data_IF_564787826830
#
_entry.id   IF_564787826830
#
_cell.length_a   1.000
_cell.length_b   1.000
_cell.length_c   1.000
_cell.angle_alpha   90.00
_cell.angle_beta   90.00
_cell.angle_gamma   90.00
#
_symmetry.space_group_name_H-M   'P 1'
#
loop_
_entity.id
_entity.type
_entity.pdbx_description
1 polymer ?
#
# COMPACT_ATOMS: atom_id res chain seq x y z
N UNK A 1 -176.16 -81.94 -71.21
CA UNK A 1 -176.36 -81.99 -69.73
C UNK A 1 -174.95 -80.75 -69.07
N UNK A 2 -175.17 -79.63 -68.34
CA UNK A 2 -174.55 -79.01 -67.35
C UNK A 2 -173.97 -77.57 -68.15
N UNK A 3 -174.86 -76.79 -68.24
CA UNK A 3 -174.65 -75.01 -67.42
C UNK A 3 -173.36 -74.60 -67.85
N UNK A 4 -173.69 -73.00 -68.31
CA UNK A 4 -172.43 -72.02 -68.33
C UNK A 4 -172.67 -71.19 -67.02
N UNK A 5 -171.69 -70.45 -67.27
CA UNK A 5 -171.91 -69.31 -66.45
C UNK A 5 -170.93 -67.83 -67.16
N UNK A 6 -171.49 -66.87 -67.74
CA UNK A 6 -171.26 -65.77 -68.14
C UNK A 6 -170.12 -64.73 -67.46
N UNK A 7 -169.38 -64.54 -68.18
CA UNK A 7 -168.36 -63.33 -67.60
C UNK A 7 -168.22 -62.12 -68.85
N UNK A 8 -168.32 -60.81 -68.44
CA UNK A 8 -168.40 -59.52 -69.63
C UNK A 8 -167.21 -59.25 -69.67
N UNK A 9 -167.45 -58.43 -71.50
CA UNK A 9 -165.77 -58.22 -71.82
C UNK A 9 -165.17 -57.25 -71.03
N UNK A 10 -166.41 -56.49 -70.63
CA UNK A 10 -166.21 -54.93 -70.25
C UNK A 10 -165.26 -55.06 -68.58
N UNK A 11 -165.46 -55.48 -67.89
CA UNK A 11 -164.36 -55.65 -67.12
C UNK A 11 -162.62 -55.86 -66.92
N UNK A 12 -162.33 -56.90 -68.26
CA UNK A 12 -160.94 -56.93 -68.33
C UNK A 12 -160.30 -55.29 -69.02
N UNK A 13 -160.98 -54.91 -69.88
CA UNK A 13 -160.47 -53.65 -70.16
C UNK A 13 -160.57 -52.30 -69.15
N UNK A 14 -161.35 -52.14 -68.30
CA UNK A 14 -160.71 -51.44 -67.04
C UNK A 14 -159.80 -52.09 -65.95
N UNK A 15 -159.94 -53.20 -65.91
CA UNK A 15 -158.29 -53.60 -65.11
C UNK A 15 -157.37 -53.22 -66.36
N UNK A 16 -157.09 -53.91 -66.90
CA UNK A 16 -156.02 -53.18 -67.60
C UNK A 16 -155.54 -51.83 -67.67
N UNK A 17 -156.80 -51.14 -67.60
CA UNK A 17 -156.22 -49.60 -67.65
C UNK A 17 -155.67 -49.30 -66.50
N UNK A 18 -156.38 -49.97 -65.27
CA UNK A 18 -155.54 -49.49 -64.24
C UNK A 18 -154.48 -49.90 -63.78
N UNK A 19 -153.82 -51.08 -64.16
CA UNK A 19 -152.56 -51.48 -64.32
C UNK A 19 -151.52 -51.14 -64.86
N UNK A 20 -151.88 -49.59 -66.57
CA UNK A 20 -150.95 -49.34 -67.06
C UNK A 20 -150.84 -48.18 -66.21
N UNK A 21 -152.15 -47.26 -65.91
CA UNK A 21 -151.84 -46.31 -65.04
C UNK A 21 -150.89 -46.41 -63.91
N UNK A 22 -150.55 -47.64 -62.89
CA UNK A 22 -150.14 -47.95 -61.35
C UNK A 22 -148.23 -48.15 -62.33
N UNK A 23 -148.44 -48.93 -63.38
CA UNK A 23 -146.69 -49.09 -64.02
C UNK A 23 -146.11 -47.50 -64.99
N UNK A 24 -147.10 -46.42 -65.32
CA UNK A 24 -146.62 -45.42 -65.51
C UNK A 24 -146.05 -44.65 -63.92
N UNK A 25 -147.31 -44.60 -63.09
CA UNK A 25 -146.86 -44.00 -61.62
C UNK A 25 -145.38 -44.14 -61.33
N UNK A 26 -145.50 -45.86 -61.30
CA UNK A 26 -143.97 -46.44 -60.62
C UNK A 26 -142.92 -46.25 -61.53
N UNK A 27 -143.12 -46.36 -62.75
CA UNK A 27 -141.64 -45.74 -63.72
C UNK A 27 -141.66 -44.62 -63.53
N UNK A 28 -142.27 -43.40 -62.92
CA UNK A 28 -141.97 -41.99 -62.62
C UNK A 28 -141.16 -41.73 -61.39
N UNK A 29 -141.55 -42.75 -60.08
CA UNK A 29 -141.05 -42.66 -58.88
C UNK A 29 -139.68 -42.93 -59.36
N UNK A 30 -139.57 -43.98 -59.83
CA UNK A 30 -137.89 -44.87 -60.05
C UNK A 30 -137.39 -44.01 -60.49
N UNK A 31 -137.76 -42.91 -61.38
CA UNK A 31 -137.00 -41.42 -62.31
C UNK A 31 -136.46 -40.98 -61.14
N UNK A 32 -137.15 -40.84 -60.40
CA UNK A 32 -137.43 -39.59 -59.32
C UNK A 32 -136.33 -40.12 -58.25
N UNK A 33 -136.38 -41.72 -58.05
CA UNK A 33 -135.41 -41.97 -57.00
C UNK A 33 -133.77 -42.20 -57.58
N UNK A 34 -133.76 -42.63 -58.93
CA UNK A 34 -132.82 -42.34 -60.00
C UNK A 34 -132.17 -40.74 -59.45
N UNK A 35 -132.88 -39.97 -60.01
CA UNK A 35 -132.33 -38.42 -59.72
C UNK A 35 -131.51 -38.43 -58.63
N UNK A 36 -132.72 -38.56 -57.46
CA UNK A 36 -131.73 -37.93 -56.15
C UNK A 36 -130.34 -39.27 -55.63
N UNK A 37 -130.63 -40.13 -55.67
CA UNK A 37 -129.44 -40.97 -55.98
C UNK A 37 -128.19 -40.77 -56.22
N UNK A 38 -128.70 -40.51 -58.10
CA UNK A 38 -127.93 -39.59 -58.94
C UNK A 38 -126.88 -38.18 -58.13
N UNK A 39 -128.06 -37.56 -57.85
CA UNK A 39 -127.74 -36.21 -57.07
C UNK A 39 -126.81 -36.26 -55.87
N UNK A 40 -127.19 -37.31 -54.81
CA UNK A 40 -126.18 -37.76 -53.89
C UNK A 40 -125.07 -38.11 -53.89
N UNK A 41 -124.77 -39.05 -55.00
CA UNK A 41 -123.93 -39.68 -55.54
C UNK A 41 -122.97 -38.43 -56.46
N UNK A 42 -123.13 -37.49 -56.95
CA UNK A 42 -122.26 -36.22 -57.23
C UNK A 42 -122.09 -35.27 -56.18
N UNK A 43 -122.88 -35.07 -55.23
CA UNK A 43 -122.22 -34.61 -53.96
C UNK A 43 -121.69 -35.19 -53.59
N UNK A 44 -121.31 -36.11 -53.06
CA UNK A 44 -120.47 -36.95 -52.50
C UNK A 44 -118.97 -37.14 -53.19
N UNK A 45 -118.85 -37.34 -54.55
CA UNK A 45 -117.74 -36.83 -55.16
C UNK A 45 -117.46 -35.68 -55.45
N UNK A 46 -118.04 -34.73 -55.16
CA UNK A 46 -117.64 -33.07 -55.02
C UNK A 46 -117.04 -33.17 -53.76
N UNK A 47 -117.59 -33.61 -52.53
CA UNK A 47 -117.47 -33.38 -51.09
C UNK A 47 -116.00 -34.49 -50.99
N UNK A 48 -116.00 -35.30 -51.86
CA UNK A 48 -114.47 -36.09 -51.40
C UNK A 48 -113.39 -35.30 -52.61
N UNK A 49 -113.76 -34.79 -53.56
CA UNK A 49 -112.77 -33.89 -54.35
C UNK A 49 -112.53 -32.83 -53.56
N UNK A 50 -112.90 -31.85 -53.03
CA UNK A 50 -112.64 -31.02 -51.98
C UNK A 50 -112.04 -31.36 -50.90
N UNK A 51 -112.09 -32.80 -49.88
CA UNK A 51 -111.49 -32.83 -49.04
C UNK A 51 -110.31 -33.39 -50.08
N UNK A 52 -109.57 -34.07 -50.84
CA UNK A 52 -108.58 -34.38 -51.17
C UNK A 52 -107.82 -32.86 -51.56
N UNK A 53 -108.52 -31.94 -52.56
CA UNK A 53 -108.06 -30.70 -52.67
C UNK A 53 -107.37 -30.31 -51.28
N UNK A 54 -108.24 -29.90 -50.28
CA UNK A 54 -107.74 -29.29 -48.86
C UNK A 54 -106.72 -29.89 -48.39
N UNK A 55 -106.83 -31.32 -48.37
CA UNK A 55 -106.08 -32.24 -47.90
C UNK A 55 -104.56 -31.97 -48.42
N UNK A 56 -104.71 -32.16 -50.03
CA UNK A 56 -103.25 -31.86 -50.69
C UNK A 56 -102.78 -30.45 -50.19
N UNK A 57 -103.46 -29.16 -50.26
CA UNK A 57 -103.19 -27.84 -50.09
C UNK A 57 -102.28 -28.20 -48.56
N UNK A 58 -103.31 -28.34 -47.27
CA UNK A 58 -102.53 -28.87 -46.67
C UNK A 58 -101.06 -29.35 -46.23
N UNK A 59 -100.89 -30.74 -46.71
CA UNK A 59 -99.58 -31.31 -47.38
C UNK A 59 -98.65 -30.30 -47.92
N UNK A 60 -99.16 -29.43 -49.03
CA UNK A 60 -98.35 -28.33 -49.83
C UNK A 60 -97.64 -27.46 -48.80
N UNK A 61 -98.86 -26.74 -47.48
CA UNK A 61 -98.27 -25.78 -46.40
C UNK A 61 -97.03 -26.71 -45.65
N UNK A 62 -97.68 -28.09 -44.93
CA UNK A 62 -96.84 -28.90 -44.34
C UNK A 62 -95.27 -28.66 -44.71
N UNK A 63 -95.43 -29.21 -46.27
CA UNK A 63 -93.87 -29.41 -46.80
C UNK A 63 -93.60 -27.90 -46.99
N UNK A 64 -93.95 -26.64 -47.42
CA UNK A 64 -93.42 -25.45 -47.41
C UNK A 64 -92.83 -25.12 -46.31
N UNK A 65 -93.40 -25.49 -44.99
CA UNK A 65 -93.21 -24.95 -43.36
C UNK A 65 -92.19 -25.59 -43.24
N UNK A 66 -91.51 -27.16 -43.64
CA UNK A 66 -91.11 -28.29 -43.14
C UNK A 66 -89.66 -28.09 -43.63
N UNK A 67 -89.98 -27.37 -44.84
CA UNK A 67 -88.70 -26.81 -45.31
C UNK A 67 -87.83 -25.82 -45.25
N UNK A 68 -89.08 -24.41 -44.79
CA UNK A 68 -88.74 -23.35 -44.07
C UNK A 68 -88.30 -23.37 -42.88
N UNK A 69 -88.14 -24.19 -42.32
CA UNK A 69 -88.10 -24.98 -41.09
C UNK A 69 -86.54 -25.32 -40.90
N UNK A 70 -86.62 -26.38 -42.11
CA UNK A 70 -85.40 -27.01 -42.19
C UNK A 70 -84.09 -26.16 -42.58
N UNK A 71 -84.49 -25.39 -43.75
CA UNK A 71 -83.69 -24.41 -44.25
C UNK A 71 -83.22 -23.53 -43.12
N UNK A 72 -83.98 -22.92 -42.06
CA UNK A 72 -83.75 -21.76 -41.59
C UNK A 72 -82.77 -22.43 -40.00
N UNK A 73 -83.10 -23.34 -39.98
CA UNK A 73 -82.62 -24.60 -38.66
C UNK A 73 -81.05 -24.73 -39.41
N UNK A 74 -81.03 -25.14 -40.71
CA UNK A 74 -79.66 -25.53 -41.43
C UNK A 74 -78.61 -23.72 -41.37
N UNK A 75 -79.19 -22.61 -41.63
CA UNK A 75 -79.35 -21.44 -41.78
C UNK A 75 -78.38 -21.07 -40.54
N UNK A 76 -79.40 -21.36 -39.55
CA UNK A 76 -78.69 -21.08 -38.21
C UNK A 76 -77.63 -21.80 -37.81
N UNK A 77 -77.34 -22.89 -37.93
CA UNK A 77 -76.83 -23.99 -37.34
C UNK A 77 -74.67 -23.74 -38.10
N UNK A 78 -75.32 -23.52 -39.20
CA UNK A 78 -74.04 -23.11 -40.26
C UNK A 78 -73.42 -21.60 -39.50
N UNK A 79 -74.24 -21.02 -39.48
CA UNK A 79 -73.83 -19.55 -38.88
C UNK A 79 -73.37 -19.49 -37.61
N UNK A 80 -73.98 -20.65 -36.69
CA UNK A 80 -73.64 -20.97 -35.13
C UNK A 80 -71.45 -21.43 -35.19
N UNK A 81 -72.01 -22.51 -36.51
CA UNK A 81 -70.18 -22.87 -36.90
C UNK A 81 -69.46 -22.17 -37.10
N UNK A 82 -69.90 -21.07 -37.89
CA UNK A 82 -69.03 -20.37 -38.59
C UNK A 82 -68.36 -19.01 -37.65
N UNK A 83 -69.36 -18.64 -36.77
CA UNK A 83 -69.30 -17.68 -35.72
C UNK A 83 -68.16 -18.37 -34.90
N UNK A 84 -68.41 -19.85 -34.07
CA UNK A 84 -67.81 -20.80 -33.31
C UNK A 84 -66.04 -20.79 -34.25
N UNK A 85 -66.18 -20.84 -35.49
CA UNK A 85 -64.89 -21.29 -35.76
C UNK A 85 -64.10 -19.85 -36.14
N UNK A 86 -64.42 -18.83 -36.15
CA UNK A 86 -64.35 -17.78 -36.60
C UNK A 86 -63.69 -16.74 -34.78
N UNK A 87 -64.56 -17.29 -34.20
CA UNK A 87 -63.85 -17.19 -32.62
C UNK A 87 -62.41 -17.95 -32.30
N UNK A 88 -62.88 -19.33 -32.41
CA UNK A 88 -61.78 -20.11 -32.48
C UNK A 88 -60.28 -19.78 -33.09
N UNK A 89 -60.48 -19.56 -34.33
CA UNK A 89 -59.10 -18.88 -35.06
C UNK A 89 -58.94 -17.52 -34.21
N UNK A 90 -59.70 -16.76 -33.66
CA UNK A 90 -59.25 -15.55 -33.30
C UNK A 90 -58.50 -16.00 -32.36
N UNK A 91 -59.11 -16.90 -31.11
CA UNK A 91 -58.34 -16.49 -29.93
C UNK A 91 -57.26 -17.62 -30.29
N UNK A 92 -56.83 -18.52 -31.75
CA UNK A 92 -55.72 -19.22 -31.81
C UNK A 92 -54.52 -18.35 -32.17
N UNK A 93 -54.93 -17.75 -33.09
CA UNK A 93 -54.21 -16.32 -33.05
C UNK A 93 -53.32 -15.60 -32.10
N UNK A 94 -54.54 -14.74 -30.93
CA UNK A 94 -54.19 -14.24 -30.02
C UNK A 94 -53.03 -15.44 -29.29
N UNK A 95 -53.73 -16.41 -29.32
CA UNK A 95 -52.67 -17.08 -28.00
C UNK A 95 -51.53 -17.54 -29.03
N UNK A 96 -51.19 -17.50 -30.34
CA UNK A 96 -49.78 -17.73 -31.00
C UNK A 96 -48.82 -16.37 -30.86
N UNK A 97 -49.71 -14.96 -30.94
CA UNK A 97 -49.21 -13.91 -31.16
C UNK A 97 -48.56 -13.69 -29.66
N UNK A 98 -49.23 -14.18 -28.27
CA UNK A 98 -48.52 -14.12 -27.04
C UNK A 98 -47.70 -14.83 -26.84
N UNK A 99 -47.52 -16.33 -27.48
CA UNK A 99 -46.56 -16.79 -27.33
C UNK A 99 -45.07 -16.40 -28.04
N UNK A 100 -45.71 -15.91 -29.19
CA UNK A 100 -44.53 -15.36 -30.05
C UNK A 100 -43.69 -13.54 -29.49
N UNK A 101 -44.50 -13.26 -28.90
CA UNK A 101 -44.23 -12.03 -28.08
C UNK A 101 -43.58 -12.45 -26.74
N UNK A 102 -43.79 -13.56 -26.24
CA UNK A 102 -43.25 -14.10 -24.63
C UNK A 102 -41.40 -14.85 -25.48
N UNK A 103 -41.52 -15.36 -26.04
CA UNK A 103 -40.54 -16.15 -26.70
C UNK A 103 -39.41 -14.79 -27.22
N UNK A 104 -40.26 -13.31 -27.91
CA UNK A 104 -39.47 -12.98 -28.51
C UNK A 104 -38.44 -12.25 -27.28
N UNK A 105 -39.18 -12.02 -26.35
CA UNK A 105 -38.88 -11.31 -24.59
C UNK A 105 -38.01 -11.56 -23.88
N UNK A 106 -38.02 -13.35 -23.93
CA UNK A 106 -37.06 -13.98 -23.59
C UNK A 106 -35.82 -14.10 -23.78
N UNK A 107 -35.80 -14.21 -25.49
CA UNK A 107 -34.99 -14.07 -26.50
C UNK A 107 -33.87 -12.66 -26.18
N UNK A 108 -34.63 -11.64 -25.90
CA UNK A 108 -33.78 -10.40 -26.05
C UNK A 108 -33.35 -10.39 -24.29
N UNK A 109 -34.32 -10.83 -23.28
CA UNK A 109 -33.65 -10.96 -21.98
C UNK A 109 -31.94 -11.45 -22.44
N UNK A 110 -32.23 -13.03 -22.57
CA UNK A 110 -30.86 -13.90 -22.61
C UNK A 110 -30.20 -13.43 -23.01
N UNK A 111 -30.11 -12.44 -24.46
CA UNK A 111 -28.92 -11.56 -25.21
C UNK A 111 -28.19 -10.61 -23.95
N UNK A 112 -29.44 -10.19 -23.48
CA UNK A 112 -29.17 -9.11 -22.52
C UNK A 112 -28.07 -9.81 -21.61
N UNK A 113 -28.27 -10.46 -20.91
CA UNK A 113 -27.59 -11.02 -19.59
C UNK A 113 -26.20 -11.35 -20.09
N UNK A 114 -26.14 -12.00 -21.90
CA UNK A 114 -25.34 -12.64 -22.32
C UNK A 114 -24.40 -11.75 -22.32
N UNK A 115 -24.55 -10.60 -22.74
CA UNK A 115 -24.12 -9.34 -23.19
C UNK A 115 -23.61 -8.33 -21.95
N UNK A 116 -24.20 -8.72 -21.29
CA UNK A 116 -23.69 -8.47 -19.32
C UNK A 116 -22.36 -9.33 -18.57
N UNK A 117 -22.47 -10.62 -19.05
CA UNK A 117 -21.49 -10.97 -18.76
C UNK A 117 -20.12 -11.11 -19.36
N UNK A 118 -20.09 -11.17 -20.63
CA UNK A 118 -19.41 -10.73 -21.70
C UNK A 118 -18.73 -9.80 -21.01
N UNK A 119 -19.42 -8.84 -20.82
CA UNK A 119 -18.66 -6.94 -20.65
C UNK A 119 -18.04 -7.42 -19.02
N UNK A 120 -18.34 -8.09 -18.30
CA UNK A 120 -17.79 -8.57 -16.88
C UNK A 120 -16.71 -9.28 -16.94
N UNK A 121 -16.77 -10.29 -17.72
CA UNK A 121 -15.62 -10.65 -17.52
C UNK A 121 -14.69 -10.60 -18.39
N UNK A 122 -14.39 -9.15 -20.00
CA UNK A 122 -13.50 -8.13 -20.22
C UNK A 122 -13.22 -7.34 -18.78
N UNK A 123 -13.98 -7.07 -18.10
CA UNK A 123 -13.62 -6.18 -17.06
C UNK A 123 -12.52 -6.77 -16.18
N UNK A 124 -13.26 -8.11 -15.62
CA UNK A 124 -12.40 -8.63 -14.95
C UNK A 124 -10.69 -8.93 -15.39
N UNK A 125 -10.96 -9.18 -16.54
CA UNK A 125 -9.03 -9.26 -17.69
C UNK A 125 -8.56 -8.16 -17.43
N UNK A 126 -9.15 -6.98 -18.06
CA UNK A 126 -8.30 -6.11 -17.84
C UNK A 126 -8.26 -5.41 -15.98
N UNK A 127 -8.99 -5.78 -15.21
CA UNK A 127 -8.36 -5.68 -13.83
C UNK A 127 -7.36 -6.91 -13.68
N UNK A 128 -7.04 -7.79 -13.93
CA UNK A 128 -6.19 -8.98 -13.69
C UNK A 128 -4.85 -8.10 -14.85
N UNK A 129 -4.64 -7.89 -15.52
CA UNK A 129 -3.75 -7.27 -16.30
C UNK A 129 -3.44 -5.95 -15.93
N UNK A 130 -3.98 -5.31 -15.02
CA UNK A 130 -3.47 -4.06 -14.42
C UNK A 130 -2.55 -4.53 -13.31
N UNK A 131 -3.62 -5.41 -12.63
CA UNK A 131 -2.64 -5.70 -11.09
C UNK A 131 -1.36 -6.04 -11.41
N UNK A 132 -1.51 -7.48 -12.70
CA UNK A 132 -0.22 -7.80 -12.81
C UNK A 132 0.94 -6.74 -13.47
N UNK A 133 0.61 -5.97 -13.91
CA UNK A 133 1.27 -4.89 -14.31
C UNK A 133 1.79 -3.94 -13.12
N UNK A 134 1.21 -3.31 -12.26
CA UNK A 134 1.70 -3.14 -11.23
C UNK A 134 2.46 -3.62 -10.26
N UNK A 135 2.13 -5.11 -9.92
CA UNK A 135 2.90 -6.06 -9.43
C UNK A 135 4.13 -6.25 -10.05
N UNK A 136 4.65 -6.23 -11.50
CA UNK A 136 5.69 -5.44 -11.75
C UNK A 136 6.40 -4.40 -12.00
N UNK A 137 5.90 -3.42 -11.91
CA UNK A 137 6.27 -1.82 -11.35
C UNK A 137 6.79 -2.09 -10.47
N UNK A 138 6.01 -2.52 -9.15
CA UNK A 138 6.47 -2.47 -7.64
C UNK A 138 7.58 -3.27 -7.52
N UNK A 139 7.58 -4.43 -8.19
CA UNK A 139 8.93 -5.49 -8.19
C UNK A 139 10.03 -4.98 -8.58
N UNK A 140 10.24 -3.81 -9.57
CA UNK A 140 11.51 -2.90 -10.20
C UNK A 140 11.62 -2.22 -9.12
N UNK A 141 10.59 -1.23 -8.65
CA UNK A 141 10.65 -0.42 -7.74
C UNK A 141 11.94 -0.90 -6.55
N UNK A 142 11.42 -2.02 -5.99
CA UNK A 142 12.19 -2.53 -4.88
C UNK A 142 13.39 -3.31 -5.31
N UNK A 143 13.61 -3.55 -6.56
CA UNK A 143 15.03 -3.81 -6.85
C UNK A 143 15.60 -2.72 -6.96
N UNK A 144 15.44 -1.86 -7.37
CA UNK A 144 16.12 -0.64 -7.37
C UNK A 144 16.60 0.26 -5.96
N UNK A 145 15.26 0.15 -5.38
CA UNK A 145 15.52 0.31 -4.08
C UNK A 145 16.38 -0.26 -2.90
N UNK A 146 16.71 -1.79 -3.47
CA UNK A 146 17.77 -2.75 -2.59
C UNK A 146 19.10 -2.18 -3.60
N UNK A 147 19.20 -1.95 -4.59
CA UNK A 147 20.19 -1.67 -5.10
C UNK A 147 21.07 -0.30 -4.61
N UNK A 148 20.03 0.62 -4.58
CA UNK A 148 20.24 1.95 -3.80
C UNK A 148 21.05 1.87 -2.38
N UNK A 149 19.96 0.74 -1.35
CA UNK A 149 20.51 0.92 -0.16
C UNK A 149 21.83 -0.28 -0.16
N UNK A 150 22.11 -1.02 -1.24
CA UNK A 150 24.04 -1.51 -1.02
C UNK A 150 25.04 -0.53 -1.49
N UNK A 151 24.10 0.01 -2.44
CA UNK A 151 25.37 1.22 -2.31
C UNK A 151 25.32 1.92 -1.39
N UNK A 152 24.64 2.50 -0.84
CA UNK A 152 24.73 3.11 0.27
C UNK A 152 25.73 2.58 1.81
N UNK A 153 25.30 1.57 1.34
CA UNK A 153 26.05 0.62 2.68
C UNK A 153 27.73 0.88 2.16
N UNK A 154 27.61 0.51 1.28
CA UNK A 154 29.23 0.52 0.44
C UNK A 154 29.65 1.66 0.66
N UNK A 155 28.82 2.96 0.49
CA UNK A 155 29.60 3.97 0.10
C UNK A 155 30.01 4.06 1.73
N UNK A 156 28.94 4.25 2.64
CA UNK A 156 29.60 4.40 4.02
C UNK A 156 30.81 3.20 4.97
N UNK A 157 30.99 2.26 4.65
CA UNK A 157 31.98 1.29 4.84
C UNK A 157 32.96 2.25 3.78
N UNK A 158 33.63 2.50 3.09
CA UNK A 158 34.44 2.80 2.04
C UNK A 158 34.85 4.58 2.73
N UNK A 159 33.89 5.35 3.86
CA UNK A 159 33.86 6.80 3.61
C UNK A 159 34.29 6.28 5.28
N UNK A 160 33.93 5.89 6.11
CA UNK A 160 34.24 5.16 7.59
C UNK A 160 35.96 4.32 7.54
N UNK A 161 36.43 3.85 6.38
CA UNK A 161 37.51 3.10 6.14
C UNK A 161 38.69 4.52 5.56
N UNK A 162 38.31 5.55 4.96
CA UNK A 162 39.03 6.32 4.55
C UNK A 162 38.84 7.72 5.80
N UNK A 163 38.19 7.78 6.92
CA UNK A 163 38.27 8.38 8.08
C UNK A 163 39.24 7.68 9.01
N UNK A 164 39.16 6.57 9.11
CA UNK A 164 40.16 5.69 10.09
C UNK A 164 41.23 6.02 9.50
N UNK A 165 41.98 5.46 8.39
CA UNK A 165 42.82 5.77 7.44
C UNK A 165 43.66 7.52 8.08
N UNK A 166 42.58 8.59 7.62
CA UNK A 166 42.97 10.31 7.49
C UNK A 166 43.15 10.43 9.28
N UNK A 167 42.14 9.95 10.36
CA UNK A 167 42.45 10.04 11.46
C UNK A 167 44.04 9.40 11.78
N UNK A 168 44.09 8.39 11.40
CA UNK A 168 45.34 7.18 11.96
C UNK A 168 46.64 8.03 11.45
N UNK A 169 46.67 8.03 9.98
CA UNK A 169 47.85 9.32 9.69
C UNK A 169 48.10 10.79 10.47
N UNK A 170 46.89 11.65 10.59
CA UNK A 170 47.30 12.57 11.48
C UNK A 170 47.84 12.05 12.62
N UNK A 171 46.70 10.90 13.86
CA UNK A 171 47.80 11.29 15.09
C UNK A 171 49.00 10.55 14.77
N UNK A 172 49.79 9.54 14.15
CA UNK A 172 51.05 9.18 13.71
C UNK A 172 51.91 10.51 13.23
N UNK A 173 51.12 11.54 12.51
CA UNK A 173 52.33 13.18 11.96
C UNK A 173 51.68 13.60 13.37
N UNK A 174 50.82 13.36 14.17
CA UNK A 174 51.14 14.60 15.40
C UNK A 174 51.88 13.63 16.18
N UNK A 175 52.11 12.39 16.38
CA UNK A 175 53.34 11.72 17.38
C UNK A 175 54.64 12.06 16.82
N UNK A 176 54.94 12.17 15.39
CA UNK A 176 56.11 12.46 15.00
C UNK A 176 56.96 13.71 15.27
N UNK A 177 55.18 15.24 15.26
CA UNK A 177 55.73 16.30 15.42
C UNK A 177 55.96 16.15 16.83
N UNK A 178 55.40 15.80 18.01
CA UNK A 178 55.50 15.48 19.25
C UNK A 178 57.37 15.42 20.51
N UNK A 179 57.39 13.88 19.07
CA UNK A 179 58.66 13.72 19.33
C UNK A 179 59.75 14.70 19.02
N UNK A 180 59.36 15.15 17.69
CA UNK A 180 60.54 16.48 17.62
C UNK A 180 60.83 17.42 18.07
N UNK A 181 59.48 17.94 18.87
CA UNK A 181 59.37 19.03 19.60
C UNK A 181 60.26 19.04 21.06
N UNK A 182 59.73 17.67 21.64
CA UNK A 182 60.27 17.06 22.65
C UNK A 182 61.80 16.86 22.67
N UNK A 183 62.33 16.96 21.20
CA UNK A 183 63.82 16.39 21.06
C UNK A 183 64.77 17.88 21.23
N UNK A 184 64.13 18.74 20.97
CA UNK A 184 64.25 20.23 21.03
C UNK A 184 64.60 20.23 21.89
N UNK A 185 63.54 20.70 23.01
CA UNK A 185 63.79 20.96 24.53
C UNK A 185 64.73 20.39 25.30
N UNK A 186 64.99 18.82 24.50
CA UNK A 186 65.83 18.54 25.15
C UNK A 186 67.36 18.45 24.83
N UNK A 187 67.41 18.95 23.42
CA UNK A 187 68.81 19.71 22.89
C UNK A 187 69.21 20.83 23.56
N UNK A 188 68.04 21.88 23.91
CA UNK A 188 68.61 22.98 24.70
C UNK A 188 68.57 22.46 26.02
N UNK A 189 68.52 22.25 26.68
CA UNK A 189 68.56 21.57 28.22
C UNK A 189 70.06 21.81 27.83
N UNK A 190 70.41 20.22 27.06
CA UNK A 190 71.52 19.42 26.43
C UNK A 190 72.54 21.10 26.49
N UNK A 191 72.17 21.99 25.85
CA UNK A 191 73.58 22.96 25.45
C UNK A 191 73.48 23.74 26.68
N UNK A 192 72.66 24.47 26.88
CA UNK A 192 72.37 25.15 28.75
C UNK A 192 73.34 24.36 29.88
N UNK A 193 72.72 23.05 29.82
CA UNK A 193 73.50 22.40 30.53
C UNK A 193 75.25 22.25 30.73
N UNK A 194 75.63 22.42 29.42
CA UNK A 194 76.92 22.63 28.98
C UNK A 194 77.37 23.79 28.94
N UNK A 195 76.57 25.22 29.00
CA UNK A 195 77.59 26.10 29.36
C UNK A 195 77.37 26.51 30.60
N UNK A 196 76.59 26.44 31.29
CA UNK A 196 76.67 26.67 32.72
C UNK A 196 77.71 25.63 33.39
N UNK A 197 77.84 24.67 33.40
CA UNK A 197 79.14 23.27 33.64
C UNK A 197 80.53 24.27 33.10
N UNK A 198 80.70 24.85 31.59
CA UNK A 198 81.36 25.68 31.41
C UNK A 198 82.20 27.24 32.02
N UNK A 199 80.43 27.51 32.44
CA UNK A 199 80.90 28.84 33.25
C UNK A 199 81.21 28.63 34.64
N UNK A 200 81.09 27.59 35.02
CA UNK A 200 81.00 27.46 36.84
C UNK A 200 82.55 26.16 36.91
N UNK A 201 82.91 26.18 35.85
CA UNK A 201 84.52 25.88 36.01
C UNK A 201 85.53 27.53 35.41
N UNK A 202 84.57 28.57 34.71
CA UNK A 202 85.27 29.51 34.31
C UNK A 202 84.96 30.55 35.65
N UNK A 203 84.00 30.45 36.93
CA UNK A 203 84.03 30.50 37.80
C UNK A 203 85.16 30.33 39.06
N UNK A 204 85.34 28.94 39.37
CA UNK A 204 86.57 28.34 39.89
C UNK A 204 87.82 29.12 39.67
N UNK A 205 87.79 28.94 37.95
CA UNK A 205 89.19 29.45 37.67
C UNK A 205 89.89 30.83 38.00
N UNK A 206 89.07 31.62 37.98
CA UNK A 206 88.94 33.02 38.57
C UNK A 206 89.02 33.07 39.95
N UNK A 207 88.30 32.33 40.86
CA UNK A 207 88.29 32.22 42.33
C UNK A 207 89.67 31.87 42.63
N UNK A 208 90.45 30.90 41.60
CA UNK A 208 91.99 30.76 42.06
C UNK A 208 93.16 31.34 41.08
N UNK A 209 92.37 32.94 40.90
CA UNK A 209 93.41 33.63 40.19
C UNK A 209 94.03 33.34 39.10
N UNK A 210 93.39 32.43 38.45
CA UNK A 210 93.86 32.50 36.95
C UNK A 210 93.69 33.64 35.88
N UNK A 211 94.75 33.61 35.34
CA UNK A 211 94.87 34.74 34.17
C UNK A 211 94.64 34.30 32.92
N UNK A 212 93.95 34.93 31.62
CA UNK A 212 93.11 34.07 30.89
C UNK A 212 92.32 32.96 30.86
N UNK A 213 91.26 33.17 31.46
CA UNK A 213 89.99 32.23 31.42
C UNK A 213 89.34 32.17 30.45
N UNK A 214 89.41 30.98 30.23
CA UNK A 214 88.43 30.81 28.54
C UNK A 214 87.03 30.67 29.22
N UNK A 215 86.15 31.84 28.58
CA UNK A 215 85.03 31.66 28.34
C UNK A 215 83.89 30.72 27.46
N UNK A 216 83.16 30.15 28.36
CA UNK A 216 82.48 28.78 27.55
C UNK A 216 81.50 29.58 26.30
N UNK A 217 81.53 29.56 24.92
CA UNK A 217 80.77 30.10 24.12
C UNK A 217 79.31 29.44 24.03
N UNK A 218 78.08 29.81 24.19
CA UNK A 218 76.72 29.29 23.73
C UNK A 218 76.21 30.35 22.29
N UNK A 219 75.68 29.80 21.53
CA UNK A 219 75.18 30.35 20.39
C UNK A 219 73.55 30.73 20.99
N UNK A 220 73.60 32.01 21.42
CA UNK A 220 72.03 32.33 22.26
C UNK A 220 70.86 32.85 20.82
N UNK A 221 71.72 32.84 19.85
CA UNK A 221 70.68 33.20 18.68
C UNK A 221 69.89 32.34 18.05
N UNK A 222 70.85 30.86 18.35
CA UNK A 222 70.51 29.52 17.69
C UNK A 222 69.43 29.35 18.62
N UNK A 223 69.79 29.52 20.00
CA UNK A 223 68.88 28.76 21.15
C UNK A 223 67.41 29.11 21.45
N UNK A 224 67.48 31.16 21.15
CA UNK A 224 65.95 31.90 20.99
C UNK A 224 65.54 31.23 19.82
N UNK A 225 66.15 30.98 18.57
CA UNK A 225 65.37 30.48 17.27
C UNK A 225 64.76 28.98 17.70
N UNK A 226 65.21 28.31 18.46
CA UNK A 226 64.84 26.49 18.63
C UNK A 226 63.39 26.95 19.96
N UNK A 227 63.29 28.05 20.63
CA UNK A 227 62.61 28.42 21.58
C UNK A 227 61.30 29.10 20.98
N UNK A 228 61.63 30.07 19.69
CA UNK A 228 60.51 30.58 18.76
C UNK A 228 59.99 29.37 18.27
N UNK A 229 60.78 28.46 17.53
CA UNK A 229 60.13 27.58 16.70
C UNK A 229 59.10 26.38 17.54
N UNK A 230 59.59 26.04 19.30
CA UNK A 230 58.98 25.53 20.02
C UNK A 230 57.14 26.23 19.99
N UNK A 231 57.40 27.44 20.19
CA UNK A 231 56.04 28.44 20.83
C UNK A 231 55.41 28.19 19.64
N UNK A 232 56.14 28.32 18.21
CA UNK A 232 55.11 28.18 17.06
C UNK A 232 54.33 26.86 16.80
N UNK A 233 55.60 25.90 16.78
CA UNK A 233 54.96 24.64 16.43
C UNK A 233 54.13 23.86 17.52
N UNK A 234 53.72 24.60 18.80
CA UNK A 234 53.23 24.16 19.89
C UNK A 234 51.63 23.64 19.45
N UNK A 235 51.30 23.98 18.61
CA UNK A 235 49.67 23.68 17.49
C UNK A 235 49.62 22.29 17.23
N UNK A 236 50.75 22.35 16.90
CA UNK A 236 50.60 20.82 16.52
C UNK A 236 50.67 19.38 17.00
N UNK A 237 51.19 19.92 18.40
CA UNK A 237 51.07 18.78 19.38
C UNK A 237 49.51 17.95 20.14
N UNK A 238 49.06 17.20 20.70
CA UNK A 238 48.24 16.28 21.62
C UNK A 238 48.44 17.11 23.07
N UNK A 239 47.61 17.52 23.49
CA UNK A 239 47.09 17.70 25.06
C UNK A 239 48.34 17.23 25.87
N UNK A 240 48.22 15.84 25.80
CA UNK A 240 49.07 14.98 26.65
C UNK A 240 50.98 15.62 26.34
N UNK A 241 51.28 15.73 24.96
CA UNK A 241 51.97 16.35 24.25
C UNK A 241 53.01 17.77 25.04
N UNK A 242 52.22 18.69 24.84
CA UNK A 242 51.82 19.86 25.52
C UNK A 242 52.15 19.74 26.93
N UNK A 243 51.63 19.08 27.74
CA UNK A 243 51.63 18.55 29.24
C UNK A 243 53.23 18.62 29.09
N UNK A 244 53.93 17.42 28.45
CA UNK A 244 55.04 16.77 28.76
C UNK A 244 55.99 17.53 28.61
N UNK A 245 55.89 18.83 27.49
CA UNK A 245 56.71 19.46 26.80
C UNK A 245 56.82 20.80 28.21
N UNK A 246 55.11 21.37 28.59
CA UNK A 246 55.05 22.21 29.69
C UNK A 246 55.88 21.47 30.89
N UNK A 247 55.93 20.39 31.06
CA UNK A 247 56.60 19.63 32.33
C UNK A 247 57.99 19.83 32.12
N UNK A 248 58.59 19.80 30.91
CA UNK A 248 60.06 19.82 30.46
C UNK A 248 60.68 21.46 30.28
N UNK A 249 60.32 21.97 29.90
CA UNK A 249 60.26 23.55 29.82
C UNK A 249 60.51 24.11 30.79
N UNK A 250 59.39 23.50 32.19
CA UNK A 250 59.49 24.37 33.37
C UNK A 250 60.89 23.60 34.24
N UNK A 251 61.32 22.82 33.67
CA UNK A 251 61.97 21.92 34.51
C UNK A 251 63.73 22.66 33.99
N UNK A 252 63.83 22.90 32.78
CA UNK A 252 64.48 23.30 32.17
C UNK A 252 64.68 25.01 32.69
N UNK A 253 63.77 25.91 33.16
CA UNK A 253 64.06 27.40 33.51
C UNK A 253 64.05 27.08 35.24
N UNK A 254 63.96 26.20 35.98
CA UNK A 254 63.55 26.17 37.39
C UNK A 254 65.24 25.57 37.97
N UNK A 255 65.94 24.71 36.81
CA UNK A 255 67.39 24.54 36.41
C UNK A 255 67.96 25.70 36.50
N UNK A 256 67.85 26.59 35.50
CA UNK A 256 69.00 27.74 34.98
C UNK A 256 68.68 28.71 35.91
N UNK A 257 67.23 29.48 36.52
CA UNK A 257 67.25 29.83 37.66
C UNK A 257 68.18 29.65 38.71
N UNK A 258 68.37 28.19 39.47
CA UNK A 258 68.27 27.89 40.18
C UNK A 258 70.57 28.19 40.26
N UNK A 259 70.66 27.49 39.02
CA UNK A 259 72.24 27.70 38.78
C UNK A 259 72.73 29.17 38.59
N UNK A 260 71.90 29.90 37.75
CA UNK A 260 72.34 31.38 37.58
C UNK A 260 72.61 32.17 39.05
N UNK A 261 71.29 31.78 39.98
CA UNK A 261 71.03 32.26 41.51
C UNK A 261 72.61 31.99 41.77
N UNK A 262 72.89 30.41 41.93
CA UNK A 262 74.18 30.46 42.49
C UNK A 262 75.40 30.96 41.90
N UNK A 263 75.40 31.09 40.49
CA UNK A 263 76.89 31.41 40.10
C UNK A 263 76.82 32.93 40.41
N UNK A 264 75.89 33.54 40.08
CA UNK A 264 75.69 35.04 40.98
C UNK A 264 75.96 35.64 41.94
N UNK A 265 75.58 34.35 42.76
CA UNK A 265 75.82 34.50 44.47
C UNK A 265 77.83 34.03 45.13
N UNK A 266 78.06 33.55 43.97
CA UNK A 266 79.49 33.52 44.15
C UNK A 266 80.36 34.25 43.34
N UNK A 267 79.66 34.82 42.46
CA UNK A 267 80.12 36.09 41.22
C UNK A 267 80.29 36.95 42.43
N UNK A 268 79.09 37.32 43.10
CA UNK A 268 79.05 38.67 44.63
C UNK A 268 80.09 38.63 45.42
N UNK A 269 81.39 37.46 45.87
CA UNK A 269 81.89 37.39 46.88
C UNK A 269 83.26 37.35 46.34
N UNK A 270 83.39 37.62 44.78
CA UNK A 270 84.66 37.56 44.15
C UNK A 270 85.18 39.44 43.86
N UNK A 271 86.58 39.54 44.29
CA UNK A 271 87.24 40.75 44.38
C UNK A 271 87.32 40.61 42.73
N UNK A 272 87.03 42.17 42.19
CA UNK A 272 86.99 42.70 41.10
C UNK A 272 88.11 42.24 40.34
N UNK A 273 87.78 42.13 39.12
CA UNK A 273 89.38 41.59 38.28
C UNK A 273 87.99 41.48 36.73
N UNK A 274 89.25 41.93 35.49
CA UNK A 274 88.91 42.11 34.16
C UNK A 274 87.83 40.23 33.86
N UNK A 275 88.71 39.27 34.59
CA UNK A 275 88.33 38.05 34.06
C UNK A 275 86.44 38.09 34.83
N UNK A 276 86.38 38.51 35.78
CA UNK A 276 85.09 38.86 36.79
C UNK A 276 84.08 39.25 35.60
N UNK A 277 84.65 40.60 35.03
CA UNK A 277 83.54 41.16 34.26
C UNK A 277 82.97 40.62 32.87
N UNK A 278 84.14 39.35 32.51
CA UNK A 278 83.85 38.40 31.37
C UNK A 278 82.30 37.84 31.75
N UNK A 279 82.62 36.96 33.58
CA UNK A 279 82.03 36.00 34.03
C UNK A 279 80.63 36.35 33.66
N UNK A 280 80.40 37.84 34.32
CA UNK A 280 79.08 38.36 34.76
C UNK A 280 78.40 39.13 33.29
N UNK A 281 79.49 39.49 32.63
CA UNK A 281 78.45 39.57 30.84
C UNK A 281 77.58 38.58 30.68
N UNK A 282 78.56 37.09 30.66
CA UNK A 282 78.03 35.66 30.19
C UNK A 282 76.98 35.44 30.83
N UNK A 283 76.64 35.57 32.17
CA UNK A 283 75.82 35.87 33.07
C UNK A 283 74.74 36.78 32.69
N UNK A 284 75.10 37.38 32.67
CA UNK A 284 73.58 38.88 31.73
C UNK A 284 73.06 38.43 30.77
N UNK A 285 74.11 37.47 29.68
CA UNK A 285 73.14 36.41 28.60
C UNK A 285 72.54 35.47 28.68
N UNK A 286 72.43 35.12 30.07
CA UNK A 286 71.97 33.80 30.12
C UNK A 286 70.18 34.38 30.80
N UNK A 287 70.26 35.66 31.45
CA UNK A 287 69.17 36.46 31.81
C UNK A 287 68.15 37.00 30.67
N UNK A 288 68.85 36.94 29.46
CA UNK A 288 68.07 37.29 28.19
C UNK A 288 67.04 36.13 27.76
N UNK A 289 68.16 34.80 28.00
CA UNK A 289 67.71 33.77 27.28
C UNK A 289 66.59 32.98 28.58
N UNK A 290 66.74 33.68 30.04
CA UNK A 290 65.81 32.82 31.29
C UNK A 290 64.24 33.57 30.77
N UNK A 291 64.36 34.57 30.58
CA UNK A 291 63.09 35.74 30.10
C UNK A 291 62.28 35.17 28.92
N UNK A 292 63.34 35.00 27.62
CA UNK A 292 62.93 34.25 26.25
C UNK A 292 62.16 32.62 26.60
N UNK A 293 62.22 31.64 27.50
CA UNK A 293 62.01 30.91 27.92
C UNK A 293 60.99 30.54 28.56
N UNK A 294 61.40 31.91 29.55
CA UNK A 294 59.40 31.84 30.11
C UNK A 294 58.63 32.74 29.66
N UNK A 295 58.79 33.45 28.38
CA UNK A 295 57.76 33.75 27.77
C UNK A 295 57.44 32.49 26.98
N UNK A 296 58.24 31.68 26.40
CA UNK A 296 57.89 30.65 25.45
C UNK A 296 56.94 29.32 26.60
N UNK A 297 57.60 29.57 27.77
CA UNK A 297 57.04 28.80 28.72
C UNK A 297 55.77 29.42 28.99
N UNK A 298 55.21 30.61 29.42
CA UNK A 298 53.72 31.09 29.38
C UNK A 298 53.19 30.69 28.06
N UNK A 299 53.58 31.64 27.07
CA UNK A 299 52.84 31.14 25.44
C UNK A 299 51.89 29.69 25.58
N UNK A 300 52.97 28.71 26.39
CA UNK A 300 52.74 27.12 26.06
C UNK A 300 51.75 26.62 27.35
N UNK A 301 51.95 27.41 28.49
CA UNK A 301 51.10 27.23 29.73
C UNK A 301 49.59 28.00 29.40
N UNK A 302 49.39 29.15 28.74
CA UNK A 302 48.26 29.70 28.67
C UNK A 302 47.03 28.70 27.58
N UNK A 303 47.90 28.20 26.90
CA UNK A 303 47.44 27.12 25.54
C UNK A 303 46.74 25.61 26.48
N UNK A 304 47.63 25.59 27.37
CA UNK A 304 47.24 24.09 28.27
C UNK A 304 46.14 24.25 29.05
N UNK A 305 46.06 25.81 30.05
CA UNK A 305 45.19 26.30 31.42
C UNK A 305 44.06 26.73 30.56
N UNK A 306 44.25 27.68 29.87
CA UNK A 306 43.49 28.42 28.91
C UNK A 306 42.52 28.03 28.06
N UNK A 307 42.78 28.00 26.67
CA UNK A 307 42.58 27.37 25.55
C UNK A 307 42.38 26.12 25.12
N UNK A 308 42.77 25.36 25.97
CA UNK A 308 42.37 23.86 25.75
C UNK A 308 41.02 23.30 26.92
N UNK A 309 40.77 24.17 28.04
CA UNK A 309 39.77 23.95 28.72
C UNK A 309 38.30 24.32 27.99
N UNK A 310 38.37 25.66 27.44
CA UNK A 310 37.49 26.30 26.65
C UNK A 310 37.03 25.96 25.72
N UNK A 311 37.98 25.55 24.41
CA UNK A 311 37.82 24.70 23.23
C UNK A 311 37.13 23.60 23.59
N UNK A 312 37.38 22.61 24.57
CA UNK A 312 36.47 21.06 25.28
C UNK A 312 35.27 21.69 25.55
N UNK A 313 35.54 22.58 26.55
CA UNK A 313 33.52 22.59 27.04
C UNK A 313 32.90 23.37 25.48
N UNK A 314 33.40 23.99 24.53
CA UNK A 314 32.80 24.71 23.19
C UNK A 314 32.64 23.11 22.54
N UNK A 315 33.37 22.31 22.06
CA UNK A 315 33.33 20.54 21.45
C UNK A 315 32.23 20.43 21.97
N UNK A 316 32.09 20.42 23.27
CA UNK A 316 31.06 19.19 24.78
C UNK A 316 29.60 19.70 24.18
N UNK A 317 29.74 21.88 24.16
CA UNK A 317 28.42 22.11 24.16
C UNK A 317 28.17 21.58 22.65
N UNK A 318 28.90 21.82 21.34
CA UNK A 318 28.76 21.41 19.87
C UNK A 318 28.05 20.45 19.99
N UNK A 319 28.66 19.51 20.82
CA UNK A 319 28.36 17.51 20.82
C UNK A 319 26.96 17.00 21.39
N UNK A 320 26.65 18.26 22.34
CA UNK A 320 25.26 18.27 22.99
C UNK A 320 24.45 18.58 22.24
N UNK A 321 24.48 19.59 21.36
CA UNK A 321 23.92 20.03 20.50
C UNK A 321 24.05 19.70 19.19
N UNK A 322 24.23 18.56 19.14
CA UNK A 322 24.07 17.64 17.80
C UNK A 322 23.37 16.68 18.10
N UNK A 323 24.04 15.87 19.15
CA UNK A 323 22.85 14.78 19.85
C UNK A 323 21.33 15.53 20.28
N UNK A 324 21.42 16.30 20.67
CA UNK A 324 20.09 16.81 20.74
C UNK A 324 19.30 16.84 19.56
N UNK A 325 19.79 17.81 18.39
CA UNK A 325 19.52 17.81 17.08
C UNK A 325 19.27 16.00 16.23
N UNK A 326 19.49 15.61 16.42
CA UNK A 326 19.56 13.83 16.17
C UNK A 326 18.55 13.33 17.01
N UNK A 327 18.66 12.93 18.34
CA UNK A 327 17.18 12.76 18.86
C UNK A 327 16.07 13.27 18.34
N UNK A 328 16.03 15.01 18.38
CA UNK A 328 14.68 15.36 17.71
C UNK A 328 14.43 15.18 16.41
N UNK A 329 16.09 14.58 15.38
CA UNK A 329 15.33 14.29 14.13
C UNK A 329 14.49 12.52 13.84
N UNK A 330 14.95 11.80 14.93
CA UNK A 330 15.34 10.01 14.75
C UNK A 330 13.56 10.64 15.28
N UNK A 331 12.97 11.03 17.01
CA UNK A 331 11.26 11.46 17.39
C UNK A 331 10.94 11.51 16.24
N UNK A 332 10.89 12.67 15.82
CA UNK A 332 10.31 13.44 14.32
C UNK A 332 9.77 11.74 13.00
N UNK A 333 11.12 11.21 13.01
CA UNK A 333 10.97 10.46 12.18
C UNK A 333 10.04 8.84 12.50
N UNK A 334 10.25 8.77 14.14
CA UNK A 334 9.59 7.52 14.30
C UNK A 334 8.10 8.14 14.55
N UNK A 335 7.84 9.01 14.63
CA UNK A 335 6.48 9.50 14.68
C UNK A 335 5.60 9.66 13.54
N UNK A 336 6.30 9.61 12.36
CA UNK A 336 5.75 10.20 10.94
C UNK A 336 6.04 8.74 10.47
N UNK A 337 6.56 7.70 10.85
CA UNK A 337 6.48 6.15 10.63
C UNK A 337 5.36 5.76 11.39
N UNK A 338 5.48 6.03 12.79
CA UNK A 338 3.88 5.41 13.40
C UNK A 338 2.90 5.94 12.60
N UNK A 339 2.70 7.37 12.38
CA UNK A 339 1.26 7.42 11.31
C UNK A 339 0.88 7.20 10.17
N UNK A 340 2.41 6.57 9.44
CA UNK A 340 2.11 6.04 8.73
C UNK A 340 1.83 4.46 8.44
N UNK A 341 1.97 3.74 9.53
CA UNK A 341 1.81 2.34 9.86
C UNK A 341 0.18 2.28 10.43
N UNK A 342 -0.09 3.44 10.64
CA UNK A 342 -1.28 3.94 11.83
C UNK A 342 -2.73 4.03 10.51
N UNK A 343 -2.09 4.68 9.82
CA UNK A 343 -3.15 5.13 8.54
C UNK A 343 -2.81 3.42 7.50
N UNK A 344 -1.76 2.52 7.37
CA UNK A 344 -1.73 1.78 6.45
C UNK A 344 -2.82 0.38 7.52
N UNK A 345 -2.39 0.74 8.77
CA UNK A 345 -3.38 -0.59 9.39
C UNK A 345 -5.07 0.09 9.28
N UNK A 346 -5.62 1.53 9.62
CA UNK A 346 -6.60 1.90 9.34
C UNK A 346 -7.38 1.61 7.74
N UNK A 347 -6.12 1.92 6.75
CA UNK A 347 -6.80 1.11 5.58
C UNK A 347 -6.76 -0.09 5.17
N UNK A 348 -5.64 -0.85 6.07
CA UNK A 348 -6.35 -2.18 5.82
C UNK A 348 -7.82 -2.93 6.79
N UNK A 349 -7.96 -2.27 7.90
CA UNK A 349 -9.17 -2.58 8.78
C UNK A 349 -10.42 -2.09 8.05
N UNK A 350 -10.81 -0.69 6.84
CA UNK A 350 -11.60 -0.72 6.20
C UNK A 350 -11.72 -1.75 5.05
N UNK A 351 -10.93 -1.87 4.44
CA UNK A 351 -10.57 -3.38 3.79
C UNK A 351 -11.54 -4.21 4.12
N UNK A 352 -11.18 -4.69 5.18
CA UNK A 352 -11.50 -6.09 5.93
C UNK A 352 -13.28 -5.76 6.52
N UNK A 353 -13.36 -4.55 6.88
CA UNK A 353 -15.05 -3.93 7.54
C UNK A 353 -15.89 -3.55 5.80
N UNK A 354 -15.49 -3.68 4.86
CA UNK A 354 -16.55 -3.10 3.68
C UNK A 354 -17.30 -4.22 3.93
N UNK A 355 -18.36 -3.87 3.56
CA UNK A 355 -19.06 -5.13 3.48
C UNK A 355 -19.53 -5.68 2.10
N UNK A 356 -18.75 -4.89 0.63
CA UNK A 356 -19.10 -5.30 -0.19
C UNK A 356 -18.19 -6.84 -0.27
N UNK A 357 -16.98 -7.46 0.82
CA UNK A 357 -16.63 -8.52 0.72
C UNK A 357 -17.41 -9.19 1.51
N UNK A 358 -18.05 -9.21 2.02
CA UNK A 358 -18.94 -9.90 3.32
C UNK A 358 -20.27 -10.03 2.65
N UNK A 359 -20.89 -9.54 1.73
CA UNK A 359 -22.15 -10.05 0.68
C UNK A 359 -22.00 -10.95 -0.27
N UNK A 360 -20.99 -10.89 -0.79
CA UNK A 360 -20.82 -11.45 -2.19
C UNK A 360 -20.47 -13.28 -1.65
N UNK A 361 -20.13 -13.82 -0.30
CA UNK A 361 -19.82 -15.03 0.08
C UNK A 361 -20.69 -15.75 0.13
N UNK A 362 -22.03 -15.47 -0.16
CA UNK A 362 -22.70 -17.06 -0.58
C UNK A 362 -22.65 -17.41 -1.90
N UNK A 363 -22.02 -17.42 -3.03
CA UNK A 363 -21.97 -17.90 -4.54
C UNK A 363 -20.46 -17.61 -4.73
N UNK A 364 -19.81 -18.75 -4.95
CA UNK A 364 -18.87 -19.26 -5.99
C UNK A 364 -17.20 -19.72 -5.24
N UNK A 365 -17.17 -20.75 -5.35
CA UNK A 365 -16.38 -22.06 -4.87
C UNK A 365 -14.73 -21.24 -5.50
N UNK A 366 -14.14 -20.09 -6.21
CA UNK A 366 -13.16 -19.68 -6.98
C UNK A 366 -13.13 -18.56 -5.77
N UNK A 367 -13.29 -18.05 -5.28
CA UNK A 367 -13.12 -16.66 -3.88
C UNK A 367 -12.54 -17.28 -2.53
N UNK A 368 -12.48 -18.90 -2.17
CA UNK A 368 -11.97 -18.78 -0.89
C UNK A 368 -10.70 -19.18 -1.37
N UNK A 369 -9.88 -19.10 -2.56
CA UNK A 369 -8.56 -19.57 -2.94
C UNK A 369 -7.94 -18.42 -2.75
N UNK A 370 -8.63 -17.51 -3.27
CA UNK A 370 -8.12 -15.93 -3.36
C UNK A 370 -7.62 -15.28 -1.59
N UNK A 371 -9.19 -15.52 -1.09
CA UNK A 371 -9.17 -14.74 0.87
C UNK A 371 -8.22 -16.07 1.32
N UNK A 372 -8.02 -17.35 1.25
CA UNK A 372 -6.85 -18.40 2.23
C UNK A 372 -5.77 -17.76 1.25
N UNK A 373 -5.24 -17.24 0.62
CA UNK A 373 -4.30 -16.79 -0.43
C UNK A 373 -4.02 -15.45 0.23
N UNK A 374 -4.24 -14.51 0.43
CA UNK A 374 -4.47 -12.85 0.92
C UNK A 374 -4.30 -13.14 2.41
N UNK A 375 -5.13 -13.99 3.28
CA UNK A 375 -4.66 -14.30 5.00
C UNK A 375 -3.56 -14.90 4.80
N UNK A 376 -3.34 -15.88 3.91
CA UNK A 376 -1.66 -16.42 4.27
C UNK A 376 -0.87 -15.47 3.80
N UNK A 377 -0.81 -14.86 2.91
CA UNK A 377 0.24 -13.65 2.79
C UNK A 377 -0.30 -12.18 3.89
N UNK A 378 -0.73 -12.39 4.29
CA UNK A 378 -0.73 -11.54 5.51
C UNK A 378 -0.42 -12.50 7.22
N UNK A 379 -0.65 -13.46 6.91
CA UNK A 379 -0.22 -14.37 8.05
C UNK A 379 1.21 -14.30 8.12
N UNK A 380 2.11 -14.38 6.71
CA UNK A 380 3.19 -14.46 6.63
C UNK A 380 3.79 -12.89 6.82
N UNK A 381 3.54 -11.91 6.42
CA UNK A 381 3.66 -10.87 6.58
C UNK A 381 4.40 -10.13 7.98
N UNK A 382 2.80 -10.89 9.18
CA UNK A 382 3.26 -10.65 10.21
C UNK A 382 4.11 -11.25 10.81
N UNK A 383 4.47 -12.37 10.31
CA UNK A 383 5.47 -13.69 10.85
C UNK A 383 6.61 -12.46 10.17
N UNK A 384 6.92 -12.27 9.26
CA UNK A 384 8.26 -11.24 8.68
C UNK A 384 8.37 -10.23 9.62
N UNK A 385 6.95 -9.65 10.10
CA UNK A 385 7.28 -8.28 11.23
C UNK A 385 7.76 -8.38 12.11
N UNK A 386 7.24 -10.20 12.47
CA UNK A 386 7.91 -10.53 14.16
C UNK A 386 9.30 -10.57 14.01
N UNK A 387 9.81 -11.20 12.76
CA UNK A 387 11.25 -12.15 12.90
C UNK A 387 11.92 -10.41 12.89
N UNK A 388 11.56 -9.65 12.10
CA UNK A 388 12.32 -8.21 11.66
C UNK A 388 12.55 -7.85 13.45
N UNK A 389 11.34 -7.66 14.56
CA UNK A 389 11.01 -7.29 15.82
C UNK A 389 12.36 -7.73 16.45
N UNK A 390 12.54 -8.98 16.61
CA UNK A 390 13.42 -10.07 17.10
C UNK A 390 14.65 -9.78 16.27
N UNK A 391 15.03 -9.65 14.52
CA UNK A 391 16.12 -9.49 14.40
C UNK A 391 16.93 -7.86 15.44
N UNK A 392 15.78 -6.63 14.70
CA UNK A 392 16.00 -5.80 15.44
C UNK A 392 16.35 -5.85 16.71
N UNK A 393 15.44 -6.39 17.84
CA UNK A 393 16.22 -6.50 19.62
C UNK A 393 17.13 -7.04 19.23
N UNK A 394 17.80 -8.33 18.46
CA UNK A 394 19.07 -9.20 19.14
C UNK A 394 19.83 -8.23 18.79
N UNK A 395 19.44 -7.12 17.21
CA UNK A 395 20.97 -6.78 16.95
C UNK A 395 21.39 -5.14 18.17
N UNK A 396 20.18 -4.77 18.61
CA UNK A 396 20.41 -3.77 19.95
C UNK A 396 20.60 -4.57 20.88
N UNK A 397 20.52 -5.50 21.15
CA UNK A 397 21.39 -6.49 22.43
C UNK A 397 22.70 -6.85 21.99
N UNK A 398 22.94 -6.71 21.36
CA UNK A 398 24.70 -6.97 20.44
C UNK A 398 24.96 -5.62 20.40
N UNK A 399 24.47 -4.43 19.95
CA UNK A 399 25.17 -3.12 20.23
C UNK A 399 25.26 -2.70 21.65
N UNK A 400 24.02 -2.72 22.51
CA UNK A 400 24.39 -2.45 23.75
C UNK A 400 25.07 -3.38 24.03
N UNK A 401 25.78 -4.42 24.50
CA UNK A 401 26.50 -5.28 24.94
C UNK A 401 28.04 -5.05 24.13
N UNK A 402 28.25 -4.55 22.88
CA UNK A 402 29.71 -4.06 22.35
C UNK A 402 29.40 -2.87 22.77
N UNK A 403 28.87 -2.11 23.24
CA UNK A 403 28.99 -0.84 23.92
C UNK A 403 29.48 -0.54 25.04
N UNK A 404 28.87 -1.40 25.81
CA UNK A 404 29.33 -1.59 27.15
C UNK A 404 30.61 -2.38 27.12
N UNK A 405 30.90 -3.54 26.31
CA UNK A 405 32.19 -3.60 26.11
C UNK A 405 33.61 -2.70 26.05
N UNK A 406 33.38 -2.09 24.97
CA UNK A 406 33.77 -0.77 24.04
C UNK A 406 34.64 -0.18 25.35
N UNK A 407 33.22 0.37 26.37
CA UNK A 407 33.38 1.21 27.21
C UNK A 407 34.44 0.44 28.29
N UNK A 408 34.26 -0.81 28.98
CA UNK A 408 35.16 -1.56 29.69
C UNK A 408 35.80 -1.36 29.38
N UNK A 409 36.75 -1.43 27.84
CA UNK A 409 38.05 -1.76 27.14
C UNK A 409 38.52 -0.05 27.69
N UNK A 410 37.67 0.99 27.36
CA UNK A 410 38.04 1.96 27.26
C UNK A 410 39.24 2.28 28.90
N UNK A 411 38.13 2.12 29.42
CA UNK A 411 38.13 2.44 30.97
C UNK A 411 39.30 1.69 31.82
N UNK A 412 39.81 0.09 30.91
CA UNK A 412 40.57 -0.74 31.19
C UNK A 412 41.70 -0.06 30.23
N UNK A 413 42.24 0.83 29.29
CA UNK A 413 42.96 1.26 29.22
C UNK A 413 43.38 2.26 29.38
N UNK A 414 42.79 2.95 29.78
CA UNK A 414 42.79 4.53 30.51
C UNK A 414 42.97 4.40 31.90
N UNK A 415 42.96 3.20 32.63
CA UNK A 415 43.36 2.88 33.84
C UNK A 415 44.94 1.87 33.51
N UNK A 416 45.33 1.63 32.80
CA UNK A 416 46.59 1.02 32.31
C UNK A 416 47.63 2.34 31.88
N UNK A 417 47.10 3.56 31.50
CA UNK A 417 47.83 4.45 31.11
C UNK A 417 48.28 5.40 32.39
N UNK A 418 47.08 5.22 33.04
CA UNK A 418 47.24 6.34 34.18
C UNK A 418 48.47 5.33 35.06
N UNK A 419 48.32 4.07 35.12
CA UNK A 419 49.56 3.27 36.30
C UNK A 419 50.85 3.28 35.29
N UNK A 420 51.08 3.45 34.12
CA UNK A 420 52.23 3.85 33.64
C UNK A 420 52.52 5.06 33.34
N UNK A 421 51.75 5.97 33.33
CA UNK A 421 52.12 7.59 34.16
C UNK A 421 52.57 7.81 35.22
N UNK A 422 51.80 6.49 36.21
CA UNK A 422 52.63 6.98 37.83
C UNK A 422 53.64 5.95 37.95
N UNK A 423 54.29 5.49 36.94
CA UNK A 423 55.17 4.55 37.14
C UNK A 423 56.78 5.12 36.38
N UNK A 424 56.82 6.12 35.93
CA UNK A 424 57.90 7.46 35.28
C UNK A 424 57.68 8.24 35.87
#
# INVERSE_FOLDING_TARGET
MKQRPVVDPNKIAETNQRLDNKLRDLSTNDKQKQELVGGLARKGDKDRERMNEETKRLNDKIHLITTEVTKSMNDAQQKLRDDMNQRLAGLEAALKHQADTYAARDEDMRRRIEAGMNGHAEQIESLGKAVQNDRNKNKERFQKVNEALAALEHHLELGNKKLDKMVTAEMQNRKLHEKGLLSKVQEIEEKLNGHMGGLQKAITDVERGKENVKMPQLDFDALRREMEAIAADKNKLSMEGLLKLEEKMSKVQQNLHKDKREISDRLGNMTDSSELHKVKKQVDKLDDINQEMEETQERIRDKVEKQIPQDLNELSAKADNIKHQLNARIDKEEEERYLAIKELQEAYTRLQQSPGVAQNVARGDAQQAVEGQVRRDVDECKIAIKKLAESVTTVKNVLDKKIVDEVKQRQSDVERLDAQMRRQ
#
